data_IF_162981058207
#
_entry.id   IF_162981058207
#
_cell.length_a   1.000
_cell.length_b   1.000
_cell.length_c   1.000
_cell.angle_alpha   90.00
_cell.angle_beta   90.00
_cell.angle_gamma   90.00
#
_symmetry.space_group_name_H-M   'P 1'
#
loop_
_entity.id
_entity.type
_entity.pdbx_description
1 polymer ?
#
# COMPACT_ATOMS: atom_id res chain seq x y z
N UNK A 1 11.12 -4.61 -20.42
CA UNK A 1 10.77 -6.07 -19.82
C UNK A 1 10.60 -5.77 -18.99
N UNK A 2 8.62 -6.04 -19.07
CA UNK A 2 7.41 -5.83 -17.67
C UNK A 2 7.61 -7.37 -16.96
N UNK A 3 8.04 -7.49 -16.11
CA UNK A 3 7.70 -8.85 -15.46
C UNK A 3 6.51 -8.37 -14.10
N UNK A 4 5.46 -8.68 -14.52
CA UNK A 4 3.87 -8.40 -14.14
C UNK A 4 3.79 -9.51 -13.17
N UNK A 5 3.01 -9.63 -12.11
CA UNK A 5 3.43 -10.96 -10.89
C UNK A 5 1.52 -10.75 -11.07
N UNK A 6 0.95 -11.86 -11.48
CA UNK A 6 -0.93 -12.09 -11.40
C UNK A 6 -0.52 -13.02 -10.27
N UNK A 7 -2.14 -12.70 -9.55
CA UNK A 7 -2.03 -13.35 -8.04
C UNK A 7 -3.55 -13.72 -8.52
N UNK A 8 -3.94 -15.10 -8.06
CA UNK A 8 -4.99 -16.00 -8.48
C UNK A 8 -5.82 -15.57 -7.02
N UNK A 9 -7.05 -14.93 -6.73
CA UNK A 9 -7.51 -14.58 -5.44
C UNK A 9 -8.44 -16.12 -5.67
N UNK A 10 -8.45 -16.69 -4.77
CA UNK A 10 -9.76 -17.76 -4.64
C UNK A 10 -11.11 -17.34 -4.24
N UNK A 11 -11.68 -17.93 -5.04
CA UNK A 11 -13.27 -17.68 -4.87
C UNK A 11 -13.42 -17.99 -3.67
N UNK A 12 -13.34 -18.06 -2.48
CA UNK A 12 -13.66 -18.06 -1.71
C UNK A 12 -13.87 -16.55 -0.77
N UNK A 13 -15.36 -16.51 -0.23
CA UNK A 13 -15.38 -15.45 0.35
C UNK A 13 -14.73 -14.66 1.75
N UNK A 14 -14.06 -15.54 2.17
CA UNK A 14 -13.24 -15.08 2.94
C UNK A 14 -11.29 -14.94 2.81
N UNK A 15 -11.65 -14.55 1.40
CA UNK A 15 -10.17 -14.31 0.49
C UNK A 15 -9.70 -12.98 1.15
N UNK A 16 -9.27 -12.11 2.20
CA UNK A 16 -8.72 -11.22 2.24
C UNK A 16 -7.18 -10.58 1.96
N UNK A 17 -7.26 -9.97 0.59
CA UNK A 17 -5.45 -9.25 0.32
C UNK A 17 -5.28 -8.23 0.43
N UNK A 18 -4.03 -8.72 1.41
CA UNK A 18 -3.57 -7.52 2.53
C UNK A 18 -2.35 -7.03 1.69
N UNK A 19 -2.43 -5.39 1.58
CA UNK A 19 -1.41 -5.20 0.90
C UNK A 19 -0.18 -5.35 1.55
N UNK A 20 -0.26 -5.11 2.76
CA UNK A 20 1.20 -5.60 3.72
C UNK A 20 1.84 -6.94 3.26
N UNK A 21 0.62 -7.37 2.93
CA UNK A 21 1.43 -8.91 3.14
C UNK A 21 1.53 -9.51 1.40
N UNK A 22 1.43 -8.91 0.85
CA UNK A 22 1.87 -8.62 -0.32
C UNK A 22 3.37 -8.09 -0.46
N UNK A 23 3.47 -6.84 0.22
CA UNK A 23 5.00 -6.19 0.58
C UNK A 23 5.76 -6.65 1.43
N UNK A 24 5.57 -7.99 1.94
CA UNK A 24 6.37 -7.93 3.39
C UNK A 24 7.91 -8.93 2.23
N UNK A 25 7.61 -9.71 1.15
CA UNK A 25 8.35 -10.16 0.56
C UNK A 25 9.75 -9.06 0.03
N UNK A 26 9.74 -7.79 0.42
CA UNK A 26 10.33 -6.90 -0.52
C UNK A 26 10.85 -5.68 0.48
N UNK A 27 10.84 -6.45 2.24
CA UNK A 27 11.43 -5.50 2.96
C UNK A 27 10.92 -4.34 3.02
N UNK A 28 9.86 -3.75 2.37
CA UNK A 28 9.25 -2.42 2.13
C UNK A 28 9.36 -1.16 3.26
N UNK A 29 9.77 -1.43 4.24
CA UNK A 29 10.13 -0.50 5.29
C UNK A 29 11.83 0.02 4.58
N UNK A 30 12.40 -0.14 3.89
CA UNK A 30 13.65 -0.05 3.98
C UNK A 30 13.62 1.07 2.36
N UNK A 31 12.14 1.48 1.35
CA UNK A 31 11.77 2.14 0.44
C UNK A 31 11.28 3.03 0.99
N UNK A 32 11.18 4.29 -0.29
CA UNK A 32 10.96 5.19 -0.67
C UNK A 32 9.99 4.85 -1.31
N UNK A 33 8.34 5.26 -1.46
CA UNK A 33 7.42 4.60 -2.12
C UNK A 33 6.85 5.83 -2.82
N UNK A 34 6.72 6.05 -4.36
CA UNK A 34 5.42 6.71 -4.78
C UNK A 34 4.63 6.05 -5.30
N UNK A 35 3.13 6.63 -4.90
CA UNK A 35 2.11 6.58 -4.89
C UNK A 35 2.00 7.17 -6.45
N UNK A 36 1.83 6.25 -7.08
CA UNK A 36 1.38 6.02 -8.80
C UNK A 36 -0.10 6.55 -9.21
N UNK A 37 -0.87 5.79 -8.67
CA UNK A 37 -2.18 5.81 -9.00
C UNK A 37 -2.56 5.18 -8.03
N UNK A 38 -3.76 5.47 -7.46
CA UNK A 38 -4.28 5.23 -6.02
C UNK A 38 -5.65 5.24 -6.24
N UNK A 39 -6.62 4.31 -5.74
CA UNK A 39 -8.25 4.24 -5.71
C UNK A 39 -8.72 3.60 -4.19
N UNK A 40 -8.51 4.27 -3.46
CA UNK A 40 -8.97 3.64 -1.84
C UNK A 40 -9.60 4.09 -0.84
N UNK A 41 -10.93 3.53 -0.95
CA UNK A 41 -12.00 4.63 0.26
C UNK A 41 -11.82 3.94 1.39
N UNK A 42 -11.47 4.93 2.04
CA UNK A 42 -12.06 4.58 3.75
C UNK A 42 -13.02 4.02 4.26
N UNK A 43 -13.09 3.53 5.04
CA UNK A 43 -14.45 2.86 5.73
C UNK A 43 -14.27 3.47 7.38
N UNK A 44 -15.89 4.41 7.88
CA UNK A 44 -16.12 4.41 9.12
C UNK A 44 -15.63 3.24 9.86
N UNK A 45 -15.72 3.61 11.54
CA UNK A 45 -16.02 2.77 12.47
C UNK A 45 -17.22 1.77 12.65
N UNK A 46 -18.58 2.23 11.58
CA UNK A 46 -19.61 1.63 11.28
C UNK A 46 -19.54 0.91 9.56
N UNK A 47 -18.40 0.77 9.33
CA UNK A 47 -18.13 0.16 7.96
C UNK A 47 -18.43 0.70 6.54
N UNK A 48 -19.22 2.21 6.91
CA UNK A 48 -19.63 2.86 5.92
C UNK A 48 -18.70 3.81 5.32
N UNK A 49 -18.25 3.79 3.54
CA UNK A 49 -17.54 4.30 3.15
C UNK A 49 -17.36 5.86 3.45
N UNK A 50 -16.66 6.95 3.49
CA UNK A 50 -16.79 8.11 3.87
C UNK A 50 -16.34 8.22 2.58
N UNK A 51 -15.67 9.89 2.48
CA UNK A 51 -15.54 10.97 1.28
C UNK A 51 -14.04 10.99 1.02
N UNK A 52 -13.11 10.30 1.95
CA UNK A 52 -11.82 10.57 2.60
C UNK A 52 -11.38 9.57 1.18
N UNK A 53 -10.04 8.99 1.19
CA UNK A 53 -9.53 8.49 0.20
C UNK A 53 -8.23 8.05 1.49
N UNK A 54 -7.83 6.98 1.07
CA UNK A 54 -6.69 6.51 2.13
C UNK A 54 -5.01 8.03 1.95
N UNK A 55 -4.99 7.82 0.47
CA UNK A 55 -4.27 8.46 0.41
C UNK A 55 -4.29 9.78 -0.77
N UNK A 56 -4.47 11.30 -0.30
CA UNK A 56 -5.01 12.47 -0.32
C UNK A 56 -4.13 13.48 -1.20
N UNK A 57 -2.46 13.07 -0.77
CA UNK A 57 -1.62 14.34 -1.64
C UNK A 57 -0.51 13.48 -1.56
N UNK A 58 0.31 12.79 -0.81
CA UNK A 58 1.74 12.35 -0.91
C UNK A 58 1.48 11.95 -2.25
N UNK A 59 2.52 12.24 -2.97
CA UNK A 59 3.34 11.64 -3.91
C UNK A 59 4.01 10.56 -3.57
N UNK A 60 5.44 10.82 -2.37
CA UNK A 60 5.57 10.23 -1.98
C UNK A 60 5.38 9.67 -0.24
N UNK A 61 5.93 8.29 0.24
CA UNK A 61 5.32 7.75 1.62
C UNK A 61 6.79 6.92 2.02
N UNK A 62 7.30 7.10 3.09
CA UNK A 62 8.26 6.30 3.74
C UNK A 62 7.61 4.67 3.92
N UNK A 63 8.15 3.65 3.37
CA UNK A 63 7.45 2.52 3.79
C UNK A 63 6.92 2.40 5.50
N UNK A 64 7.80 3.12 6.52
CA UNK A 64 7.04 3.10 7.77
C UNK A 64 5.62 3.57 7.32
N UNK A 65 5.57 4.86 7.02
CA UNK A 65 4.63 5.51 7.10
C UNK A 65 2.84 5.08 6.34
N UNK A 66 3.68 3.86 5.27
CA UNK A 66 3.16 3.06 4.43
C UNK A 66 2.24 2.16 4.78
N UNK A 67 2.94 1.67 6.04
CA UNK A 67 2.78 0.26 7.37
C UNK A 67 1.51 0.99 7.54
N UNK A 68 2.17 2.11 8.57
CA UNK A 68 1.30 3.12 9.69
C UNK A 68 -0.70 3.15 8.86
N UNK A 69 -0.33 3.97 7.76
CA UNK A 69 -1.57 4.13 6.87
C UNK A 69 -2.02 3.41 6.46
N UNK A 70 -1.89 1.86 6.35
CA UNK A 70 -2.21 0.37 5.83
C UNK A 70 -3.39 -0.12 6.92
N UNK A 71 -2.42 -0.31 8.34
CA UNK A 71 -2.68 -0.85 9.49
C UNK A 71 -3.84 0.20 10.58
N UNK A 72 -3.62 1.39 10.49
CA UNK A 72 -4.34 2.19 11.15
C UNK A 72 -5.95 2.38 10.95
N UNK A 73 -6.41 2.22 9.56
CA UNK A 73 -7.30 2.49 8.76
C UNK A 73 -8.85 1.20 8.08
N UNK A 74 -9.77 1.10 8.34
CA UNK A 74 -10.65 0.44 7.53
C UNK A 74 -10.58 0.73 5.95
N UNK A 75 -10.50 0.17 5.03
CA UNK A 75 -10.38 0.69 3.45
C UNK A 75 -10.84 -0.42 2.62
N UNK A 76 -11.46 0.49 1.26
CA UNK A 76 -11.53 -0.72 0.53
C UNK A 76 -10.72 -0.54 -0.66
N UNK A 77 -10.37 -1.38 -1.24
CA UNK A 77 -8.99 -1.41 -2.61
C UNK A 77 -10.00 -1.56 -3.72
N UNK A 78 -9.90 -0.60 -5.20
CA UNK A 78 -10.54 -0.75 -6.29
C UNK A 78 -9.02 -0.97 -7.05
N UNK A 79 -7.96 0.21 -6.81
CA UNK A 79 -6.56 -0.56 -7.45
C UNK A 79 -5.47 0.86 -6.72
N UNK A 80 -3.91 0.50 -6.46
CA UNK A 80 -3.07 0.63 -6.41
C UNK A 80 -2.16 0.11 -7.00
N UNK A 81 -1.79 1.67 -7.88
CA UNK A 81 -0.01 1.37 -8.27
C UNK A 81 0.97 2.08 -7.31
N UNK A 82 2.20 1.56 -6.54
CA UNK A 82 3.01 1.88 -6.67
C UNK A 82 4.73 1.59 -7.32
N UNK A 83 5.22 2.71 -7.25
CA UNK A 83 6.95 2.45 -7.38
C UNK A 83 7.73 2.87 -6.31
N UNK A 84 8.83 2.01 -5.96
CA UNK A 84 9.66 1.87 -4.86
C UNK A 84 11.01 2.65 -5.64
N UNK A 85 11.41 3.22 -4.43
CA UNK A 85 13.28 3.73 -4.11
C UNK A 85 13.92 3.49 -3.36
N UNK A 86 15.29 2.96 -3.31
CA UNK A 86 16.03 3.10 -2.35
C UNK A 86 16.32 4.28 -1.73
N UNK A 87 15.73 3.87 -0.55
CA UNK A 87 15.96 5.03 1.10
C UNK A 87 17.69 5.45 0.49
N UNK A 88 18.02 6.77 -0.33
CA UNK A 88 19.51 6.84 0.43
C UNK A 88 20.19 7.25 1.38
N UNK A 89 19.44 7.32 2.26
CA UNK A 89 19.58 8.21 3.32
C UNK A 89 19.85 6.68 4.63
N UNK A 90 19.58 4.92 4.02
CA UNK A 90 19.81 4.30 4.78
C UNK A 90 21.35 3.96 4.30
N UNK A 91 21.77 4.18 3.19
CA UNK A 91 22.69 3.39 2.25
C UNK A 91 23.88 4.21 2.03
N UNK A 92 24.14 5.22 2.90
CA UNK A 92 25.28 5.94 3.22
C UNK A 92 25.84 5.50 4.39
N UNK A 93 27.19 4.73 4.58
CA UNK A 93 27.90 4.55 5.70
C UNK A 93 28.21 5.29 6.38
N UNK A 94 28.08 5.83 7.74
CA UNK A 94 28.85 6.86 8.50
C UNK A 94 30.20 6.26 8.89
#
# INVERSE_FOLDING_TARGET
MNIGIHFHAPDDENFNLSILSLLAPFTFQNYMWQIDSAEIYLKDECGSFTNEMLFTTERFISGHRLEETLRNKDYYLIFLTLNTFPDLKKNNPT
#
